data_IF_983954950911
#
_entry.id   IF_983954950911
#
_cell.length_a   1.000
_cell.length_b   1.000
_cell.length_c   1.000
_cell.angle_alpha   90.00
_cell.angle_beta   90.00
_cell.angle_gamma   90.00
#
_symmetry.space_group_name_H-M   'P 1'
#
loop_
_entity.id
_entity.type
_entity.pdbx_description
1 polymer ?
#
# COMPACT_ATOMS: atom_id res chain seq x y z
N UNK A 1 29.75 26.79 -39.37
CA UNK A 1 27.98 26.69 -38.36
C UNK A 1 28.23 25.21 -37.55
N UNK A 2 27.83 25.73 -36.52
CA UNK A 2 27.76 24.79 -35.37
C UNK A 2 26.51 24.20 -35.00
N UNK A 3 26.10 22.84 -35.31
CA UNK A 3 25.02 22.44 -35.30
C UNK A 3 24.95 21.83 -34.05
N UNK A 4 23.58 22.87 -33.31
CA UNK A 4 23.48 21.99 -31.74
C UNK A 4 22.39 21.12 -31.71
N UNK A 5 22.50 19.97 -30.91
CA UNK A 5 21.69 19.04 -31.04
C UNK A 5 20.43 19.92 -29.95
N UNK A 6 19.51 18.95 -30.54
CA UNK A 6 18.30 20.32 -29.63
C UNK A 6 17.50 18.69 -29.39
N UNK A 7 16.40 18.33 -28.48
CA UNK A 7 14.91 17.07 -28.19
C UNK A 7 13.68 18.07 -29.01
N UNK A 8 13.51 17.01 -29.90
CA UNK A 8 12.24 17.15 -30.06
C UNK A 8 11.31 16.94 -28.98
N UNK A 9 10.22 18.58 -28.98
CA UNK A 9 9.11 18.52 -28.22
C UNK A 9 7.98 17.26 -28.17
N UNK A 10 7.79 16.78 -29.18
CA UNK A 10 6.67 16.10 -29.36
C UNK A 10 7.00 14.04 -28.67
N UNK A 11 8.38 13.58 -29.34
CA UNK A 11 9.22 12.52 -28.91
C UNK A 11 10.05 12.12 -28.16
N UNK A 12 11.26 13.31 -27.58
CA UNK A 12 12.09 13.42 -26.96
C UNK A 12 13.02 12.84 -27.42
N UNK A 13 13.36 12.63 -28.80
CA UNK A 13 14.71 12.32 -29.73
C UNK A 13 15.49 13.35 -29.57
N UNK A 14 16.74 13.06 -30.00
CA UNK A 14 17.71 14.40 -30.13
C UNK A 14 17.84 14.29 -32.00
N UNK A 15 17.65 15.91 -32.18
CA UNK A 15 17.73 16.14 -33.32
C UNK A 15 18.90 17.27 -33.80
N UNK A 16 19.55 17.16 -34.98
CA UNK A 16 19.91 18.30 -35.43
C UNK A 16 19.17 19.51 -36.08
N UNK A 17 18.58 19.99 -35.10
CA UNK A 17 17.82 21.33 -35.68
C UNK A 17 17.67 22.50 -34.66
N UNK A 18 17.18 23.33 -35.41
CA UNK A 18 16.74 24.89 -34.77
C UNK A 18 15.92 24.27 -33.24
N UNK A 19 15.94 25.08 -31.98
CA UNK A 19 15.00 24.79 -30.91
C UNK A 19 13.70 24.83 -30.94
N UNK A 20 12.86 23.53 -30.72
CA UNK A 20 11.55 23.54 -30.83
C UNK A 20 11.12 22.85 -31.94
N UNK A 21 11.71 22.65 -32.99
CA UNK A 21 11.29 21.87 -34.22
C UNK A 21 11.06 20.76 -34.25
N UNK A 22 10.03 19.73 -34.49
CA UNK A 22 9.80 18.49 -34.46
C UNK A 22 10.77 17.47 -35.35
N UNK A 23 10.83 16.59 -34.97
CA UNK A 23 11.81 15.45 -35.62
C UNK A 23 11.06 15.15 -37.19
N UNK A 24 11.78 14.74 -38.03
CA UNK A 24 11.18 14.09 -39.45
C UNK A 24 10.08 13.12 -39.10
N UNK A 25 10.18 12.36 -38.17
CA UNK A 25 8.98 11.38 -38.30
C UNK A 25 7.84 12.24 -37.54
N UNK A 26 7.74 13.19 -36.57
CA UNK A 26 6.45 13.52 -35.82
C UNK A 26 6.32 14.70 -37.22
N UNK A 27 7.04 15.18 -37.75
CA UNK A 27 6.28 15.70 -39.32
C UNK A 27 5.51 15.94 -40.32
N UNK A 28 6.04 14.44 -40.43
CA UNK A 28 4.71 13.53 -41.22
C UNK A 28 3.94 12.99 -40.48
N UNK A 29 3.51 12.94 -39.23
CA UNK A 29 2.26 12.49 -38.55
C UNK A 29 1.64 13.65 -38.01
N UNK A 30 1.36 14.74 -38.24
CA UNK A 30 0.48 15.95 -38.39
C UNK A 30 -0.42 15.67 -39.72
N UNK A 31 -1.55 15.64 -39.06
CA UNK A 31 -3.05 15.53 -40.07
C UNK A 31 -2.90 16.75 -41.09
N UNK A 32 -3.07 16.99 -42.34
CA UNK A 32 -3.35 17.37 -42.72
C UNK A 32 -4.54 18.89 -42.89
N UNK A 33 -3.99 20.18 -43.18
CA UNK A 33 -4.93 21.30 -42.84
C UNK A 33 -6.18 20.50 -43.20
N UNK A 34 -7.39 19.94 -42.63
CA UNK A 34 -8.81 20.53 -42.76
C UNK A 34 -9.03 22.23 -42.70
N UNK A 35 -9.36 22.64 -43.96
CA UNK A 35 -9.95 23.73 -43.86
C UNK A 35 -11.42 23.81 -43.29
N UNK A 36 -11.46 24.67 -42.18
CA UNK A 36 -12.39 25.35 -41.70
C UNK A 36 -13.61 26.00 -42.53
N UNK A 37 -14.89 25.61 -42.41
CA UNK A 37 -16.37 26.08 -42.73
C UNK A 37 -16.28 26.80 -41.87
N UNK A 38 -16.54 28.43 -42.49
CA UNK A 38 -17.33 29.26 -41.66
C UNK A 38 -18.93 29.34 -41.83
N UNK A 39 -19.07 28.94 -40.64
CA UNK A 39 -20.53 29.15 -40.45
C UNK A 39 -21.00 29.26 -38.93
N UNK A 40 -21.56 30.15 -38.68
CA UNK A 40 -22.17 30.52 -37.47
C UNK A 40 -23.30 29.41 -36.96
N UNK A 41 -23.19 28.92 -36.03
CA UNK A 41 -24.06 28.16 -35.68
C UNK A 41 -24.17 28.17 -33.66
N UNK A 42 -25.45 28.10 -33.34
CA UNK A 42 -25.55 28.48 -31.67
C UNK A 42 -24.83 28.23 -30.50
N UNK A 43 -24.37 28.84 -29.45
CA UNK A 43 -24.28 28.39 -28.53
C UNK A 43 -23.95 26.73 -27.91
N UNK A 44 -23.02 25.41 -27.62
CA UNK A 44 -23.57 24.91 -27.44
C UNK A 44 -23.77 24.52 -25.59
N UNK A 45 -24.91 23.96 -25.55
CA UNK A 45 -25.70 24.42 -24.26
C UNK A 45 -24.66 23.50 -23.49
N UNK A 46 -24.48 24.77 -22.22
CA UNK A 46 -23.52 24.28 -21.55
C UNK A 46 -23.44 23.04 -20.19
N UNK A 47 -22.98 21.40 -20.91
CA UNK A 47 -22.87 20.60 -20.22
C UNK A 47 -21.95 20.62 -18.81
N UNK A 48 -22.86 20.17 -18.02
CA UNK A 48 -22.38 20.20 -16.52
C UNK A 48 -20.89 19.91 -16.45
N UNK A 49 -20.21 20.39 -16.20
CA UNK A 49 -18.24 20.00 -15.56
C UNK A 49 -19.17 18.28 -14.78
N UNK A 50 -18.66 17.80 -15.42
CA UNK A 50 -18.36 16.46 -14.93
C UNK A 50 -16.88 16.55 -14.07
N UNK A 51 -17.12 16.30 -12.12
CA UNK A 51 -16.69 17.05 -11.43
C UNK A 51 -15.04 16.42 -11.43
N UNK A 52 -14.61 15.21 -12.27
CA UNK A 52 -13.68 14.70 -12.09
C UNK A 52 -12.39 15.23 -13.30
N UNK A 53 -11.43 16.28 -13.21
CA UNK A 53 -10.55 15.68 -14.04
C UNK A 53 -10.10 14.57 -14.97
N UNK A 54 -10.00 14.76 -16.09
CA UNK A 54 -9.39 13.34 -16.87
C UNK A 54 -8.23 13.25 -16.36
N UNK A 55 -8.38 11.72 -16.00
CA UNK A 55 -7.35 11.09 -15.72
C UNK A 55 -6.29 10.84 -16.89
N UNK A 56 -5.11 11.13 -16.81
CA UNK A 56 -3.93 11.02 -17.93
C UNK A 56 -3.81 9.57 -18.30
N UNK A 57 -4.07 9.78 -19.59
CA UNK A 57 -4.16 8.48 -20.20
C UNK A 57 -3.06 7.54 -19.76
N UNK A 58 -3.64 6.21 -19.63
CA UNK A 58 -2.09 5.12 -18.96
C UNK A 58 -1.36 5.38 -20.67
N UNK A 59 -0.10 5.42 -20.79
CA UNK A 59 1.21 5.06 -21.60
C UNK A 59 0.69 4.18 -22.37
N UNK A 60 0.06 3.86 -23.46
CA UNK A 60 -0.13 2.04 -24.30
C UNK A 60 1.19 1.73 -24.03
N UNK A 61 1.31 0.68 -23.33
CA UNK A 61 1.98 -0.22 -23.13
C UNK A 61 2.24 -1.21 -24.53
N UNK A 62 3.43 -0.90 -25.00
CA UNK A 62 3.63 -1.49 -26.49
C UNK A 62 3.90 -2.89 -25.94
N UNK A 63 3.67 -3.56 -25.17
CA UNK A 63 4.31 -4.57 -24.82
C UNK A 63 2.73 -5.89 -25.10
N UNK A 64 3.53 -7.10 -25.40
CA UNK A 64 2.24 -8.19 -26.01
C UNK A 64 1.42 -8.13 -24.70
N UNK A 65 -0.31 -8.63 -24.89
CA UNK A 65 -0.79 -9.06 -24.27
C UNK A 65 -0.22 -9.42 -22.95
N UNK A 66 -0.28 -9.51 -21.82
CA UNK A 66 0.18 -10.24 -21.00
C UNK A 66 -0.58 -10.76 -20.19
N UNK A 67 -0.77 -12.31 -20.28
CA UNK A 67 -2.14 -13.14 -19.38
C UNK A 67 -2.87 -12.50 -18.56
N UNK A 68 -3.92 -11.93 -18.58
CA UNK A 68 -4.30 -11.66 -17.59
C UNK A 68 -4.58 -12.65 -16.20
N UNK A 69 -5.06 -13.89 -16.54
CA UNK A 69 -5.16 -14.87 -15.80
C UNK A 69 -3.70 -15.41 -15.13
N UNK A 70 -2.59 -15.14 -15.78
CA UNK A 70 -1.28 -15.03 -15.15
C UNK A 70 -0.57 -14.38 -14.54
N UNK A 71 -1.33 -13.04 -14.69
CA UNK A 71 -1.07 -11.33 -13.51
C UNK A 71 -1.85 -11.71 -12.56
N UNK A 72 -3.02 -12.08 -12.18
CA UNK A 72 -3.65 -12.81 -10.95
C UNK A 72 -3.31 -13.90 -10.06
N UNK A 73 -2.31 -14.88 -10.84
CA UNK A 73 -1.95 -15.77 -10.31
C UNK A 73 -0.95 -15.79 -9.72
N UNK A 74 0.32 -14.78 -10.11
CA UNK A 74 1.26 -13.80 -9.43
C UNK A 74 1.12 -13.25 -8.37
N UNK A 75 0.13 -12.62 -8.95
CA UNK A 75 -0.68 -11.27 -7.94
C UNK A 75 -0.96 -12.13 -6.32
N UNK A 76 -1.81 -13.61 -6.79
CA UNK A 76 -1.86 -14.18 -5.64
C UNK A 76 -1.00 -15.47 -4.76
N UNK A 77 0.14 -15.49 -5.50
CA UNK A 77 1.73 -15.92 -4.83
C UNK A 77 2.30 -15.02 -4.22
N UNK A 78 2.59 -13.60 -4.74
CA UNK A 78 2.96 -12.89 -4.14
C UNK A 78 2.31 -12.56 -2.79
N UNK A 79 0.92 -11.86 -2.62
CA UNK A 79 0.74 -11.95 -1.42
C UNK A 79 0.37 -13.06 -0.39
N UNK A 80 0.63 -14.66 -1.08
CA UNK A 80 0.79 -15.30 -0.01
C UNK A 80 1.55 -15.47 0.51
N UNK A 81 3.01 -15.25 -0.65
CA UNK A 81 4.17 -15.07 -0.05
C UNK A 81 4.84 -14.32 1.39
N UNK A 82 3.49 -12.68 1.04
CA UNK A 82 3.74 -12.05 2.44
C UNK A 82 3.24 -12.42 3.74
N UNK A 83 2.92 -14.00 4.10
CA UNK A 83 2.40 -14.60 5.26
C UNK A 83 0.47 -14.39 5.04
N UNK A 84 0.01 -13.46 4.14
CA UNK A 84 -1.06 -13.25 4.47
C UNK A 84 -1.69 -15.09 3.99
N UNK A 85 -1.31 -15.75 3.55
CA UNK A 85 -2.10 -17.15 3.69
C UNK A 85 -2.57 -17.84 4.68
N UNK A 86 -1.09 -17.56 5.50
CA UNK A 86 -0.94 -18.20 6.80
C UNK A 86 -2.12 -17.49 7.99
N UNK A 87 -2.10 -16.05 7.61
CA UNK A 87 -2.78 -15.33 8.79
C UNK A 87 -4.16 -15.31 7.78
N UNK A 88 -4.66 -15.66 6.79
CA UNK A 88 -5.89 -15.91 6.34
C UNK A 88 -6.09 -17.13 6.54
N UNK A 89 -5.70 -17.89 6.69
CA UNK A 89 -5.85 -19.94 7.38
C UNK A 89 -6.34 -19.28 9.03
N UNK A 90 -5.76 -18.69 9.66
CA UNK A 90 -5.73 -18.60 10.92
C UNK A 90 -7.31 -17.76 11.21
N UNK A 91 -7.23 -16.42 10.65
CA UNK A 91 -9.03 -15.96 10.27
C UNK A 91 -10.10 -16.76 9.78
N UNK A 92 -9.83 -17.92 9.41
CA UNK A 92 -10.70 -19.09 8.75
C UNK A 92 -10.87 -19.96 9.94
N UNK A 93 -9.89 -20.30 10.64
CA UNK A 93 -9.79 -21.38 11.52
C UNK A 93 -10.85 -20.50 12.86
N UNK A 94 -10.21 -19.36 13.70
CA UNK A 94 -11.37 -18.46 13.95
C UNK A 94 -12.54 -18.73 14.06
N UNK A 95 -13.49 -18.24 12.64
CA UNK A 95 -14.59 -18.21 12.04
C UNK A 95 -15.21 -19.69 12.48
N UNK A 96 -14.27 -20.64 11.68
CA UNK A 96 -14.49 -22.05 11.73
C UNK A 96 -15.03 -22.14 13.23
N UNK A 97 -14.68 -22.29 14.03
CA UNK A 97 -14.15 -22.42 15.44
C UNK A 97 -15.67 -21.70 16.32
N UNK A 98 -15.65 -20.47 16.29
CA UNK A 98 -16.82 -19.83 16.70
C UNK A 98 -17.80 -20.04 15.97
N UNK A 99 -18.29 -20.83 15.14
CA UNK A 99 -19.23 -21.27 14.03
C UNK A 99 -20.31 -22.69 14.84
N UNK A 100 -19.17 -22.98 15.50
CA UNK A 100 -19.57 -24.61 15.76
C UNK A 100 -19.53 -24.18 17.56
N UNK A 101 -19.24 -23.29 17.78
CA UNK A 101 -19.67 -22.67 18.86
C UNK A 101 -18.18 -23.61 19.88
N UNK A 102 -17.29 -23.59 19.57
CA UNK A 102 -15.99 -23.88 20.44
C UNK A 102 -14.75 -22.60 20.86
N UNK A 103 -14.46 -22.76 22.29
CA UNK A 103 -13.82 -21.79 22.33
C UNK A 103 -12.60 -21.70 21.53
N UNK A 104 -11.98 -20.32 21.47
CA UNK A 104 -10.84 -19.89 20.63
C UNK A 104 -9.23 -20.58 22.13
N UNK A 105 -8.43 -21.17 21.14
CA UNK A 105 -7.48 -21.19 21.99
C UNK A 105 -7.00 -20.09 22.41
N UNK A 106 -6.52 -20.18 23.88
CA UNK A 106 -5.79 -19.28 24.59
C UNK A 106 -4.20 -19.10 24.28
N UNK A 107 -3.46 -18.40 23.37
CA UNK A 107 -2.04 -19.15 23.58
C UNK A 107 -1.55 -17.46 24.48
N UNK A 108 -0.40 -17.93 25.37
CA UNK A 108 0.15 -17.07 25.82
C UNK A 108 1.62 -17.13 25.30
N UNK A 109 1.56 -15.59 24.81
CA UNK A 109 2.69 -15.02 23.83
C UNK A 109 4.06 -14.28 24.58
N UNK A 110 5.21 -15.33 24.71
CA UNK A 110 6.07 -14.83 24.91
C UNK A 110 6.93 -14.17 24.38
N UNK A 111 8.05 -13.84 25.09
CA UNK A 111 9.03 -12.81 24.23
C UNK A 111 10.22 -13.51 23.61
N UNK A 112 9.93 -14.68 23.53
CA UNK A 112 10.65 -15.43 22.20
C UNK A 112 10.00 -15.94 21.22
N UNK A 113 8.79 -16.16 21.45
CA UNK A 113 8.02 -16.14 20.69
C UNK A 113 7.22 -14.86 19.85
N UNK A 114 7.50 -13.85 20.39
CA UNK A 114 7.16 -12.05 19.91
C UNK A 114 8.43 -11.95 19.13
N UNK A 115 9.32 -12.13 19.40
CA UNK A 115 11.15 -11.76 18.51
C UNK A 115 10.63 -12.62 16.92
N UNK A 116 10.82 -14.05 17.34
CA UNK A 116 10.65 -15.04 16.34
C UNK A 116 9.59 -14.55 15.39
N UNK A 117 8.06 -14.02 15.84
CA UNK A 117 7.20 -13.72 14.99
C UNK A 117 7.68 -12.35 14.47
N UNK A 118 8.19 -11.61 14.92
CA UNK A 118 8.56 -10.14 14.44
C UNK A 118 10.10 -10.76 13.52
N UNK A 119 10.52 -11.04 13.64
CA UNK A 119 12.04 -11.95 12.74
C UNK A 119 11.39 -12.42 11.57
N UNK A 120 10.30 -13.44 11.49
CA UNK A 120 9.61 -14.12 10.23
C UNK A 120 8.70 -13.07 9.89
N UNK A 121 8.16 -12.11 10.29
CA UNK A 121 7.34 -11.02 9.31
C UNK A 121 8.40 -10.15 8.69
N UNK A 122 9.87 -9.45 9.39
CA UNK A 122 10.91 -8.93 8.38
C UNK A 122 10.74 -10.52 7.24
N UNK A 123 11.27 -11.03 7.41
CA UNK A 123 11.32 -12.38 6.25
C UNK A 123 10.36 -12.18 5.25
N UNK A 124 9.58 -12.39 5.60
CA UNK A 124 7.93 -12.49 4.64
C UNK A 124 8.16 -11.12 3.95
N UNK A 125 8.55 -9.73 4.46
CA UNK A 125 8.06 -8.88 4.41
C UNK A 125 9.16 -8.80 2.85
N UNK A 126 10.15 -9.01 3.28
CA UNK A 126 11.89 -9.17 2.38
C UNK A 126 10.97 -9.85 1.24
N UNK A 127 10.97 -11.23 1.29
CA UNK A 127 10.09 -11.98 0.13
C UNK A 127 9.19 -11.85 -0.61
N UNK A 128 8.02 -11.22 0.06
CA UNK A 128 7.29 -10.27 -0.77
C UNK A 128 7.54 -9.04 -1.34
N UNK A 129 8.63 -8.36 -1.18
CA UNK A 129 9.23 -7.12 -1.65
C UNK A 129 9.96 -7.46 -2.94
N UNK A 130 10.74 -8.88 -2.99
CA UNK A 130 11.76 -9.55 -3.80
C UNK A 130 10.62 -9.71 -4.57
N UNK A 131 9.51 -10.43 -4.55
CA UNK A 131 8.69 -11.29 -5.56
C UNK A 131 8.52 -10.24 -6.31
N UNK A 132 7.44 -8.93 -5.76
CA UNK A 132 7.22 -7.92 -6.15
C UNK A 132 7.83 -6.96 -7.22
N UNK A 133 8.95 -6.91 -6.84
CA UNK A 133 10.16 -6.65 -7.51
C UNK A 133 10.63 -7.39 -8.88
N UNK A 134 10.55 -8.37 -8.84
CA UNK A 134 10.67 -9.32 -9.63
C UNK A 134 9.32 -9.28 -11.04
N UNK A 135 8.52 -9.65 -10.17
CA UNK A 135 7.15 -9.28 -11.16
C UNK A 135 6.82 -8.55 -11.63
N UNK A 136 7.07 -6.96 -11.41
CA UNK A 136 6.57 -5.60 -11.05
C UNK A 136 7.92 -5.03 -12.57
N UNK A 137 9.03 -5.70 -12.41
CA UNK A 137 9.77 -5.18 -13.69
C UNK A 137 9.94 -6.16 -14.32
N UNK A 138 9.06 -7.27 -14.89
CA UNK A 138 9.32 -8.35 -15.58
C UNK A 138 10.86 -8.92 -15.49
N UNK A 139 11.31 -9.24 -14.45
CA UNK A 139 12.84 -9.72 -14.02
C UNK A 139 13.39 -8.41 -15.11
N UNK A 140 13.60 -7.61 -14.71
CA UNK A 140 14.65 -6.21 -14.71
C UNK A 140 14.22 -5.62 -16.18
N UNK A 141 13.58 -5.66 -17.08
CA UNK A 141 13.26 -5.18 -18.20
C UNK A 141 11.76 -3.84 -18.10
N UNK A 142 11.95 -3.87 -16.75
CA UNK A 142 11.01 -2.05 -17.19
C UNK A 142 11.89 -1.47 -15.18
N UNK A 143 11.39 -0.23 -15.14
CA UNK A 143 12.38 0.58 -13.81
C UNK A 143 10.93 0.28 -12.74
N UNK A 144 11.55 0.06 -11.55
CA UNK A 144 10.52 -0.27 -10.77
C UNK A 144 9.54 0.70 -9.82
N UNK A 145 10.38 1.65 -9.59
CA UNK A 145 9.31 2.86 -9.39
C UNK A 145 8.50 3.46 -10.30
N UNK A 146 8.59 3.75 -11.61
CA UNK A 146 7.97 4.29 -12.48
C UNK A 146 6.90 3.26 -12.89
N UNK A 147 7.54 1.70 -12.92
CA UNK A 147 6.19 1.08 -13.13
C UNK A 147 5.02 1.06 -11.66
N UNK A 148 5.67 1.44 -10.74
CA UNK A 148 4.52 1.27 -9.39
C UNK A 148 4.25 2.78 -9.35
N UNK A 149 3.95 3.39 -10.41
CA UNK A 149 3.51 4.85 -9.61
C UNK A 149 3.99 5.46 -8.99
N UNK A 150 5.46 5.39 -8.26
CA UNK A 150 6.25 5.93 -6.97
C UNK A 150 6.47 7.78 -7.73
N UNK A 151 5.40 8.32 -7.61
CA UNK A 151 5.30 9.80 -7.67
C UNK A 151 4.31 10.35 -7.12
N UNK A 152 4.45 11.73 -6.78
CA UNK A 152 3.48 12.41 -6.19
C UNK A 152 2.02 12.85 -7.18
N UNK A 153 1.21 12.73 -6.90
CA UNK A 153 0.02 13.54 -7.31
C UNK A 153 -0.13 14.42 -7.32
N UNK A 154 -0.49 15.70 -8.51
CA UNK A 154 -0.19 17.44 -8.20
C UNK A 154 -1.43 17.46 -7.51
N UNK A 155 -2.45 17.13 -7.28
CA UNK A 155 -3.97 17.34 -6.80
C UNK A 155 -3.62 17.15 -5.49
N UNK A 156 -2.67 16.29 -5.13
CA UNK A 156 -2.41 15.55 -3.57
C UNK A 156 -1.41 16.02 -3.19
N UNK A 157 -0.99 16.90 -1.88
CA UNK A 157 0.34 16.92 -1.02
C UNK A 157 0.10 16.37 0.00
N UNK A 158 1.65 16.72 0.80
CA UNK A 158 1.59 15.78 1.77
C UNK A 158 0.43 16.09 3.26
N UNK A 159 0.28 17.37 2.95
CA UNK A 159 -0.95 18.28 4.06
C UNK A 159 -2.36 17.28 4.14
N UNK A 160 -2.87 16.27 2.67
CA UNK A 160 -3.63 16.00 2.38
C UNK A 160 -3.79 14.51 3.29
N UNK A 161 -2.24 14.12 3.20
CA UNK A 161 -1.83 12.22 3.77
C UNK A 161 -1.55 13.05 5.41
N UNK A 162 -1.77 13.83 5.86
CA UNK A 162 -1.59 14.10 7.26
C UNK A 162 -3.06 14.05 7.71
N UNK A 163 -4.07 15.25 6.66
CA UNK A 163 -5.53 15.36 7.35
C UNK A 163 -5.96 13.86 7.06
N UNK A 164 -5.53 13.11 6.33
CA UNK A 164 -6.33 11.64 6.01
C UNK A 164 -6.06 10.67 7.22
N UNK A 165 -4.47 10.68 7.76
CA UNK A 165 -3.78 9.97 9.04
C UNK A 165 -5.06 10.61 10.14
N UNK A 166 -5.50 12.01 10.30
CA UNK A 166 -5.70 11.96 11.74
C UNK A 166 -7.18 12.00 11.83
N UNK A 167 -7.79 12.26 10.52
CA UNK A 167 -9.01 11.53 10.47
C UNK A 167 -9.24 10.28 10.61
N UNK A 168 -8.55 9.57 10.38
CA UNK A 168 -8.35 7.78 10.52
C UNK A 168 -8.54 7.67 12.22
N UNK A 169 -7.29 8.17 12.90
CA UNK A 169 -6.64 7.72 14.06
C UNK A 169 -7.83 8.65 14.54
N UNK A 170 -8.71 10.05 14.82
CA UNK A 170 -9.97 10.58 15.16
C UNK A 170 -10.96 9.59 15.15
N UNK A 171 -11.50 8.81 13.60
CA UNK A 171 -12.24 7.64 13.69
C UNK A 171 -11.95 6.38 14.62
N UNK A 172 -10.56 5.93 14.79
CA UNK A 172 -10.52 4.98 15.79
C UNK A 172 -10.90 5.48 17.20
N UNK A 173 -10.47 6.61 17.56
CA UNK A 173 -10.72 7.18 18.89
C UNK A 173 -12.43 7.04 19.29
N UNK A 174 -13.05 7.71 18.46
CA UNK A 174 -14.47 7.48 18.31
C UNK A 174 -14.94 6.18 18.71
N UNK A 175 -14.35 5.16 17.78
CA UNK A 175 -14.66 3.87 17.71
C UNK A 175 -14.48 2.84 19.05
N UNK A 176 -13.92 3.34 19.32
CA UNK A 176 -12.64 2.57 20.65
C UNK A 176 -13.75 2.96 22.19
N UNK A 177 -14.64 4.20 21.58
CA UNK A 177 -15.14 4.67 23.12
C UNK A 177 -16.55 3.99 22.30
N UNK A 178 -17.12 3.60 21.80
CA UNK A 178 -18.49 3.09 21.46
C UNK A 178 -18.68 1.48 21.05
N UNK A 179 -17.51 0.87 20.46
CA UNK A 179 -17.84 -0.46 19.93
C UNK A 179 -16.77 -1.31 21.15
N UNK A 180 -17.44 -2.72 21.21
CA UNK A 180 -16.90 -3.63 22.33
C UNK A 180 -15.33 -3.55 21.94
N UNK A 181 -14.73 -3.88 23.37
CA UNK A 181 -13.12 -4.21 22.86
C UNK A 181 -12.76 -5.45 24.06
N UNK A 182 -12.11 -6.28 22.95
CA UNK A 182 -11.81 -8.00 24.50
C UNK A 182 -9.79 -7.37 24.34
N UNK A 183 -8.78 -8.00 24.92
CA UNK A 183 -7.93 -7.78 24.59
C UNK A 183 -7.32 -8.76 23.45
N UNK A 184 -6.53 -7.56 22.05
CA UNK A 184 -6.20 -8.24 20.85
C UNK A 184 -4.75 -9.14 21.46
N UNK A 185 -4.30 -10.00 20.44
CA UNK A 185 -2.81 -10.53 20.62
C UNK A 185 -1.64 -9.35 20.15
N UNK A 186 -1.85 -8.49 19.43
CA UNK A 186 -1.51 -7.21 19.41
C UNK A 186 -0.87 -6.46 20.22
N UNK A 187 -2.09 -6.10 21.38
CA UNK A 187 -1.92 -5.72 22.52
C UNK A 187 -1.23 -6.78 23.62
N UNK A 188 -1.19 -7.78 23.78
CA UNK A 188 -1.12 -9.07 24.14
C UNK A 188 0.99 -8.89 24.25
N UNK A 189 1.50 -8.63 22.66
CA UNK A 189 2.84 -8.43 22.32
C UNK A 189 3.30 -7.10 23.15
N UNK A 190 2.88 -5.95 22.68
CA UNK A 190 2.95 -4.53 23.26
C UNK A 190 3.37 -4.32 24.70
N UNK A 191 2.64 -5.26 25.38
CA UNK A 191 3.17 -5.48 26.61
C UNK A 191 4.30 -6.55 27.33
N UNK A 192 4.44 -6.98 26.74
CA UNK A 192 6.09 -7.82 26.69
C UNK A 192 6.61 -6.67 27.12
N UNK A 193 7.06 -5.57 26.94
CA UNK A 193 7.43 -4.39 27.16
C UNK A 193 8.57 -3.46 26.40
N UNK A 194 9.22 -2.32 26.87
CA UNK A 194 9.54 -1.24 25.47
C UNK A 194 9.95 -1.78 24.59
N UNK A 195 11.32 -2.61 24.11
CA UNK A 195 11.78 -3.20 23.31
C UNK A 195 11.35 -3.57 22.30
N UNK A 196 10.08 -4.72 22.71
CA UNK A 196 8.84 -5.17 21.79
C UNK A 196 8.40 -3.78 21.48
N UNK A 197 8.08 -2.85 22.19
CA UNK A 197 7.10 -1.61 21.40
C UNK A 197 8.09 -1.05 20.58
N UNK A 198 9.18 -0.69 20.51
CA UNK A 198 10.13 -0.35 19.74
C UNK A 198 10.33 -0.78 18.21
N UNK A 199 10.59 -2.26 18.42
CA UNK A 199 10.81 -3.13 17.21
C UNK A 199 9.35 -3.19 16.23
N UNK A 200 8.34 -2.89 17.10
CA UNK A 200 7.22 -3.25 16.39
C UNK A 200 6.61 -2.08 15.40
N UNK A 201 6.72 -0.94 16.45
CA UNK A 201 6.85 0.04 15.78
C UNK A 201 7.62 1.12 14.52
N UNK A 202 9.04 0.39 14.78
CA UNK A 202 9.97 0.38 13.57
C UNK A 202 9.14 -0.37 12.48
N UNK A 203 8.90 -1.34 12.41
CA UNK A 203 8.05 -2.73 11.70
C UNK A 203 7.02 -1.91 11.04
N UNK A 204 5.87 -1.66 11.86
CA UNK A 204 5.06 -0.81 11.29
C UNK A 204 4.89 0.79 10.66
N UNK A 205 5.85 1.49 11.24
CA UNK A 205 5.98 2.51 10.36
C UNK A 205 6.78 2.58 9.18
N UNK A 206 8.36 2.22 9.32
CA UNK A 206 8.92 2.05 7.65
C UNK A 206 8.87 1.10 6.92
N UNK A 207 8.47 -0.25 7.11
CA UNK A 207 9.08 -1.64 6.24
C UNK A 207 7.68 -2.08 5.92
N UNK A 208 6.31 -2.13 6.73
CA UNK A 208 5.38 -2.32 6.73
C UNK A 208 4.10 -1.87 5.54
N UNK A 209 4.19 -0.78 6.01
CA UNK A 209 3.43 0.29 4.68
C UNK A 209 4.01 -0.01 3.42
N UNK A 210 5.11 0.20 3.28
CA UNK A 210 5.73 0.21 1.81
C UNK A 210 5.57 -1.16 1.42
N UNK A 211 5.63 -2.46 2.21
CA UNK A 211 5.55 -3.92 1.34
C UNK A 211 4.44 -3.75 1.04
N UNK A 212 2.74 -3.64 1.80
CA UNK A 212 1.81 -3.77 1.82
C UNK A 212 1.02 -2.64 1.08
N UNK A 213 1.56 -1.69 0.50
CA UNK A 213 1.08 -0.71 -0.51
C UNK A 213 1.71 -1.50 -1.59
N UNK A 214 2.68 -1.83 -1.73
CA UNK A 214 3.18 -2.51 -2.89
C UNK A 214 2.42 -3.52 -3.09
N UNK A 215 2.20 -4.59 -2.78
CA UNK A 215 1.32 -5.90 -2.38
C UNK A 215 0.10 -5.56 -3.25
N UNK A 216 -0.44 -4.68 -2.49
CA UNK A 216 -2.30 -4.49 -2.22
C UNK A 216 -2.54 -3.91 -3.51
N UNK A 217 -1.95 -2.54 -3.02
CA UNK A 217 -1.75 -1.59 -3.99
C UNK A 217 -1.20 -1.11 -5.54
N UNK A 218 -0.30 -1.88 -5.45
CA UNK A 218 0.03 -2.22 -6.92
C UNK A 218 0.18 -3.58 -7.68
N UNK A 219 0.42 -4.55 -7.02
CA UNK A 219 0.11 -6.04 -7.38
C UNK A 219 -1.18 -6.45 -7.99
N UNK A 220 -1.71 -6.43 -6.50
CA UNK A 220 -3.20 -6.99 -6.19
C UNK A 220 -4.20 -6.31 -6.90
N UNK A 221 -4.02 -5.24 -6.61
CA UNK A 221 -5.13 -4.06 -6.93
C UNK A 221 -5.33 -3.97 -8.65
N UNK A 222 -3.82 -4.18 -9.74
CA UNK A 222 -3.56 -4.14 -10.60
C UNK A 222 -4.12 -5.09 -11.56
N UNK A 223 -3.86 -6.29 -10.83
CA UNK A 223 -4.34 -7.38 -11.40
C UNK A 223 -5.77 -8.01 -11.39
N UNK A 224 -6.28 -7.20 -10.36
CA UNK A 224 -7.91 -7.53 -10.34
C UNK A 224 -8.12 -6.41 -11.23
N UNK A 225 -8.10 -5.06 -11.05
CA UNK A 225 -8.67 -4.14 -11.87
C UNK A 225 -8.52 -4.37 -13.54
N UNK A 226 -7.53 -5.26 -14.00
CA UNK A 226 -7.31 -6.05 -15.60
C UNK A 226 -8.44 -6.75 -15.92
N UNK A 227 -8.79 -7.72 -14.67
CA UNK A 227 -9.78 -8.66 -15.27
C UNK A 227 -11.39 -8.09 -15.03
N UNK A 228 -11.28 -7.68 -13.80
CA UNK A 228 -12.89 -7.04 -13.13
C UNK A 228 -12.73 -5.85 -13.00
N UNK A 229 -12.02 -4.90 -13.79
CA UNK A 229 -12.35 -3.41 -13.59
C UNK A 229 -12.59 -2.91 -12.18
N UNK A 230 -12.19 -1.30 -12.23
CA UNK A 230 -12.13 -0.40 -11.04
C UNK A 230 -12.68 -0.68 -9.93
N UNK A 231 -13.80 -0.86 -9.51
CA UNK A 231 -14.98 -1.22 -8.84
C UNK A 231 -14.80 -2.71 -7.70
N UNK A 232 -14.07 -3.51 -8.69
CA UNK A 232 -13.70 -4.85 -8.12
C UNK A 232 -12.67 -5.12 -7.43
N UNK A 233 -11.36 -4.53 -8.19
CA UNK A 233 -10.20 -4.15 -7.58
C UNK A 233 -10.45 -3.50 -6.23
N UNK A 234 -11.14 -2.32 -5.87
CA UNK A 234 -11.04 -1.81 -4.81
C UNK A 234 -11.51 -2.68 -3.91
N UNK A 235 -13.15 -3.70 -4.20
CA UNK A 235 -13.80 -4.41 -3.26
C UNK A 235 -12.62 -5.67 -2.57
N UNK A 236 -12.09 -6.09 -3.51
CA UNK A 236 -11.03 -7.23 -3.77
C UNK A 236 -9.49 -6.93 -2.28
N UNK A 237 -9.04 -5.50 -2.82
CA UNK A 237 -7.85 -5.02 -2.43
C UNK A 237 -8.23 -4.50 -0.93
N UNK A 238 -9.55 -4.36 -0.65
CA UNK A 238 -9.86 -3.69 0.65
C UNK A 238 -10.08 -4.77 1.35
N UNK A 239 -10.67 -5.89 1.14
CA UNK A 239 -11.67 -7.09 1.57
C UNK A 239 -10.29 -7.78 2.24
N UNK A 240 -9.37 -8.03 0.87
CA UNK A 240 -8.13 -9.25 1.54
C UNK A 240 -6.97 -8.07 2.26
N UNK A 241 -6.90 -7.01 2.43
CA UNK A 241 -5.94 -6.61 3.26
C UNK A 241 -6.84 -6.63 4.74
N UNK A 242 -7.60 -6.68 4.79
CA UNK A 242 -8.70 -6.28 6.56
C UNK A 242 -8.46 -7.96 6.53
N UNK A 243 -8.70 -8.78 6.10
CA UNK A 243 -8.70 -10.27 6.28
C UNK A 243 -7.84 -10.93 7.13
N UNK A 244 -6.83 -10.27 6.59
CA UNK A 244 -5.34 -10.55 6.89
C UNK A 244 -4.89 -10.15 8.24
N UNK A 245 -5.52 -8.91 8.97
CA UNK A 245 -5.34 -8.34 9.70
C UNK A 245 -6.11 -8.94 11.28
N UNK A 246 -7.46 -9.40 10.55
CA UNK A 246 -8.39 -9.39 11.52
C UNK A 246 -7.81 -10.67 12.74
N UNK A 247 -7.26 -12.01 12.35
CA UNK A 247 -6.42 -12.37 13.87
C UNK A 247 -5.97 -11.47 14.92
N UNK A 248 -5.01 -11.09 14.28
CA UNK A 248 -3.95 -10.32 15.07
C UNK A 248 -4.97 -8.93 15.90
N UNK A 249 -6.39 -8.48 15.33
CA UNK A 249 -7.13 -7.85 16.13
C UNK A 249 -8.48 -8.45 16.72
N UNK A 250 -8.34 -9.33 16.89
CA UNK A 250 -10.05 -10.50 17.30
C UNK A 250 -10.18 -9.60 18.60
N UNK A 251 -10.97 -9.97 18.92
CA UNK A 251 -11.98 -9.12 19.66
C UNK A 251 -11.81 -7.78 20.12
N UNK A 252 -11.35 -6.72 18.63
CA UNK A 252 -11.62 -5.51 19.13
C UNK A 252 -12.28 -4.72 17.76
N UNK A 253 -13.21 -4.93 17.70
CA UNK A 253 -14.40 -4.24 16.55
C UNK A 253 -13.99 -3.49 15.85
N UNK A 254 -13.80 -2.05 17.26
CA UNK A 254 -13.33 -0.95 16.53
C UNK A 254 -11.64 -0.90 15.89
N UNK A 255 -10.79 -1.69 15.96
CA UNK A 255 -9.49 -1.93 15.46
C UNK A 255 -9.76 -2.34 13.92
N UNK A 256 -10.99 -3.65 13.92
CA UNK A 256 -11.04 -4.36 12.55
C UNK A 256 -11.88 -3.25 11.48
N UNK A 257 -12.47 -2.48 11.89
CA UNK A 257 -13.60 -1.32 11.34
C UNK A 257 -12.62 -0.11 10.96
N UNK A 258 -11.42 0.27 11.89
CA UNK A 258 -10.58 1.17 11.35
C UNK A 258 -9.43 0.41 9.95
N UNK A 259 -9.41 -0.43 10.21
CA UNK A 259 -8.50 -1.74 9.23
C UNK A 259 -9.36 -1.40 8.06
N UNK A 260 -10.42 -1.63 7.95
CA UNK A 260 -11.27 -1.84 6.89
C UNK A 260 -11.40 -0.53 6.28
N UNK A 261 -11.56 0.54 7.07
CA UNK A 261 -11.78 1.54 6.81
C UNK A 261 -10.37 3.05 5.95
N UNK A 262 -9.72 2.10 6.79
CA UNK A 262 -7.89 2.88 6.34
C UNK A 262 -7.78 2.19 4.65
N UNK A 263 -7.94 1.10 5.03
CA UNK A 263 -7.46 -0.38 3.68
C UNK A 263 -8.85 0.52 2.59
N UNK A 264 -9.32 0.90 2.36
CA UNK A 264 -10.54 1.49 1.78
C UNK A 264 -10.35 2.84 1.18
N UNK A 265 -9.97 4.19 1.93
CA UNK A 265 -9.53 4.64 2.19
C UNK A 265 -8.06 4.90 1.50
N UNK A 266 -6.94 3.85 1.14
CA UNK A 266 -5.68 4.16 0.57
C UNK A 266 -6.10 3.40 -0.86
N UNK A 267 -6.73 2.39 -0.87
CA UNK A 267 -7.26 1.84 -1.88
C UNK A 267 -8.14 3.04 -3.09
N UNK A 268 -9.13 3.77 -2.73
CA UNK A 268 -9.56 4.59 -3.08
C UNK A 268 -8.66 5.65 -3.46
N UNK A 269 -7.40 6.14 -2.87
CA UNK A 269 -6.68 6.92 -3.00
C UNK A 269 -5.79 6.63 -4.61
N UNK A 270 -5.08 5.41 -4.41
CA UNK A 270 -4.50 4.68 -5.04
C UNK A 270 -5.65 4.32 -6.82
N UNK A 271 -6.76 4.62 -6.55
CA UNK A 271 -7.93 4.27 -7.98
C UNK A 271 -8.27 6.02 -8.11
N UNK A 272 -7.76 6.56 -7.75
CA UNK A 272 -8.10 8.28 -8.46
C UNK A 272 -7.06 8.80 -8.40
N UNK A 273 -5.22 8.59 -7.72
CA UNK A 273 -4.24 9.16 -8.41
C UNK A 273 -3.54 8.56 -9.32
N UNK A 274 -3.88 7.24 -9.37
CA UNK A 274 -2.78 6.18 -10.43
C UNK A 274 -1.67 5.95 -9.54
N UNK A 275 -1.08 6.67 -8.57
CA UNK A 275 -0.06 6.60 -8.35
C UNK A 275 0.10 5.68 -6.72
N UNK A 276 1.28 5.70 -6.15
CA UNK A 276 1.05 4.40 -5.14
C UNK A 276 2.32 5.30 -3.82
N UNK A 277 2.71 6.47 -4.27
CA UNK A 277 3.35 7.39 -3.40
C UNK A 277 2.53 8.09 -1.87
N UNK A 278 1.39 8.74 -3.09
CA UNK A 278 -0.06 9.16 -1.95
C UNK A 278 0.04 7.84 -0.79
N UNK A 279 -0.23 6.86 -1.31
CA UNK A 279 -0.86 5.96 -0.42
C UNK A 279 0.18 5.57 0.68
N UNK A 280 1.04 5.30 0.34
CA UNK A 280 2.40 5.08 1.06
C UNK A 280 2.65 5.88 2.10
N UNK A 281 2.20 7.20 1.69
CA UNK A 281 2.90 8.17 2.81
C UNK A 281 1.52 8.50 3.66
N UNK A 282 0.48 8.12 3.19
CA UNK A 282 -0.51 8.03 4.15
C UNK A 282 -0.56 7.26 5.34
N UNK A 283 -0.32 6.09 4.73
CA UNK A 283 -0.24 5.18 5.73
C UNK A 283 0.69 4.99 6.41
N UNK A 284 2.14 5.38 6.06
CA UNK A 284 3.55 5.67 7.21
C UNK A 284 2.95 6.72 8.29
N UNK A 285 1.97 7.95 7.94
CA UNK A 285 2.11 8.59 8.81
C UNK A 285 0.84 8.35 9.82
N UNK A 286 0.18 7.91 9.26
CA UNK A 286 -0.89 7.11 10.33
C UNK A 286 -0.39 5.91 11.26
N UNK A 287 0.26 5.12 11.13
CA UNK A 287 1.21 4.20 11.77
C UNK A 287 2.24 5.09 12.34
N UNK A 288 2.48 5.79 11.95
CA UNK A 288 3.92 7.11 12.86
C UNK A 288 3.16 7.44 13.79
N UNK A 289 1.87 7.90 13.94
CA UNK A 289 1.00 8.74 14.92
C UNK A 289 0.96 7.92 16.09
N UNK A 290 0.09 6.39 15.61
CA UNK A 290 0.20 5.23 16.60
C UNK A 290 1.27 5.27 17.07
N UNK A 291 2.51 5.19 16.67
CA UNK A 291 3.81 4.80 17.12
C UNK A 291 4.39 5.32 18.01
N UNK A 292 4.24 7.11 17.96
CA UNK A 292 4.50 8.09 18.75
C UNK A 292 3.48 8.02 19.85
N UNK A 293 2.34 7.70 20.02
CA UNK A 293 1.63 7.64 20.70
C UNK A 293 2.03 6.48 21.58
N UNK A 294 2.51 5.31 21.18
CA UNK A 294 2.73 4.28 21.72
C UNK A 294 3.99 4.26 23.18
N UNK A 295 4.75 4.67 22.48
CA UNK A 295 6.64 4.97 22.65
C UNK A 295 6.13 6.29 23.55
N UNK A 296 5.31 7.42 23.66
CA UNK A 296 5.29 8.67 24.61
C UNK A 296 4.25 7.97 25.93
N UNK A 297 3.63 7.31 25.82
CA UNK A 297 2.21 6.67 26.69
C UNK A 297 2.71 5.68 27.72
N UNK A 298 3.95 5.31 28.05
CA UNK A 298 4.07 3.83 28.27
C UNK A 298 2.92 3.14 29.42
N UNK A 299 2.96 4.38 30.45
CA UNK A 299 2.27 4.26 31.83
C UNK A 299 0.89 3.78 31.88
N UNK A 300 0.48 3.56 30.51
CA UNK A 300 -1.20 3.01 30.27
C UNK A 300 -1.00 1.26 30.02
N UNK A 301 0.33 1.11 29.85
CA UNK A 301 0.61 -0.45 29.72
C UNK A 301 1.80 -1.04 30.54
N UNK A 302 1.62 -1.57 31.43
CA UNK A 302 2.55 -2.00 32.52
C UNK A 302 3.73 -2.99 31.70
N UNK A 303 5.10 -2.80 31.80
CA UNK A 303 5.96 -3.78 31.34
C UNK A 303 6.22 -4.87 32.18
N UNK A 304 5.92 -6.14 30.76
CA UNK A 304 6.41 -7.53 31.75
C UNK A 304 8.19 -7.28 31.71
N UNK A 305 8.72 -7.46 32.47
CA UNK A 305 9.85 -7.39 32.47
C UNK A 305 10.63 -8.87 31.51
N UNK A 306 11.76 -8.37 30.57
CA UNK A 306 12.26 -9.65 29.77
C UNK A 306 12.94 -10.64 30.47
N UNK A 307 12.45 -12.14 30.25
CA UNK A 307 13.26 -13.13 30.90
C UNK A 307 15.23 -12.29 31.52
N UNK A 308 16.02 -12.78 32.19
CA UNK A 308 17.26 -12.60 32.32
C UNK A 308 17.95 -13.26 31.37
N UNK A 309 17.81 -14.34 30.91
CA UNK A 309 17.81 -15.28 30.27
C UNK A 309 18.26 -14.49 28.54
N UNK A 310 16.96 -14.06 28.34
CA UNK A 310 17.07 -13.30 26.56
C UNK A 310 17.50 -12.09 26.69
N UNK A 311 17.73 -11.15 27.81
CA UNK A 311 18.87 -9.85 27.97
C UNK A 311 20.08 -10.46 27.73
N UNK A 312 20.26 -11.62 28.65
CA UNK A 312 21.73 -12.02 28.74
C UNK A 312 22.40 -12.16 26.96
N UNK A 313 21.60 -13.07 26.55
CA UNK A 313 22.06 -13.65 25.05
C UNK A 313 21.64 -12.27 24.34
N UNK A 314 21.08 -11.31 24.44
CA UNK A 314 20.61 -10.59 23.43
C UNK A 314 22.18 -9.48 23.64
N UNK A 315 22.62 -9.33 25.32
CA UNK A 315 23.79 -8.39 25.75
C UNK A 315 25.07 -8.94 24.86
N UNK A 316 25.05 -10.52 24.75
CA UNK A 316 26.05 -11.09 24.33
C UNK A 316 26.11 -11.47 22.87
N UNK A 317 25.11 -11.38 22.52
CA UNK A 317 25.14 -11.00 20.81
C UNK A 317 25.29 -9.66 20.49
N UNK A 318 24.96 -8.50 21.13
CA UNK A 318 25.29 -7.18 20.84
C UNK A 318 26.31 -6.59 21.63
N UNK A 319 27.75 -7.81 21.91
CA UNK A 319 28.90 -7.71 22.32
C UNK A 319 29.10 -6.62 23.66
N UNK A 320 28.16 -6.59 24.18
CA UNK A 320 27.47 -5.56 25.31
C UNK A 320 27.64 -6.43 26.21
N UNK A 321 29.06 -7.06 27.16
CA UNK A 321 29.13 -7.54 28.44
C UNK A 321 29.34 -6.37 29.42
#
# INVERSE_FOLDING_TARGET
MSSTITYCPACGRSVESEPGALCPQCRTSSPSSALWPTEASDPPSASEPSGWPPVAEPIPSQDKPSNKWLDLFWAFLIWGSSGAFLLGLDALLRLVLLAMHKKLPEVEITWSMAIIMLAVTLVMQLVALLASWAYVTRWWKKPFWRTLGWHWHPQFKWVHAVALAVLMYGLGIFLSKVLPHTETDVEKILKLGTLIRVMVAVLAVATAPLVEEIVYRSVVYSAVERISGKAAAIAAATFIFALVHVPQYWGSVAAITVIVSLSLVLTLLRAWTGSLLPCVATHMIYNGVQAVILLVAPDKMPDIAPPKTAMIILMQWLGLN
#
